data_IF_122025929000
#
_entry.id   IF_122025929000
#
_cell.length_a   1.000
_cell.length_b   1.000
_cell.length_c   1.000
_cell.angle_alpha   90.00
_cell.angle_beta   90.00
_cell.angle_gamma   90.00
#
_symmetry.space_group_name_H-M   'P 1'
#
loop_
_entity.id
_entity.type
_entity.pdbx_description
1 polymer ?
#
# COMPACT_ATOMS: atom_id res chain seq x y z
N UNK A 1 5.37 -4.01 9.58
CA UNK A 1 3.88 -3.47 9.40
C UNK A 1 3.14 -4.71 8.73
N UNK A 2 3.53 -5.25 7.70
CA UNK A 2 2.14 -6.04 7.44
C UNK A 2 1.79 -7.72 8.29
N UNK A 3 3.07 -7.89 9.20
CA UNK A 3 2.97 -8.87 10.34
C UNK A 3 2.15 -8.04 11.09
N UNK A 4 2.53 -7.03 11.72
CA UNK A 4 1.78 -6.00 12.91
C UNK A 4 0.14 -6.20 12.96
N UNK A 5 -0.18 -5.69 11.50
CA UNK A 5 -1.69 -4.62 11.02
C UNK A 5 -2.46 -5.48 10.34
N UNK A 6 -1.91 -6.33 9.12
CA UNK A 6 -2.42 -6.76 8.37
C UNK A 6 -3.92 -8.09 9.47
N UNK A 7 -5.05 -7.99 8.74
CA UNK A 7 -6.03 -8.80 9.52
C UNK A 7 -5.73 -10.33 8.47
N UNK A 8 -6.33 -11.56 9.36
CA UNK A 8 -5.68 -12.60 8.76
C UNK A 8 -6.74 -12.37 7.74
N UNK A 9 -6.66 -13.22 6.63
CA UNK A 9 -7.60 -13.49 5.64
C UNK A 9 -7.86 -12.32 4.61
N UNK A 10 -7.01 -11.26 4.76
CA UNK A 10 -7.11 -9.83 4.36
C UNK A 10 -7.18 -9.53 2.71
N UNK A 11 -7.98 -8.85 2.46
CA UNK A 11 -7.57 -8.65 0.84
C UNK A 11 -6.93 -7.38 1.08
N UNK A 12 -6.06 -7.54 -0.10
CA UNK A 12 -4.69 -6.01 0.22
C UNK A 12 -4.62 -5.76 -0.96
N UNK A 13 -3.98 -4.73 -1.14
CA UNK A 13 -3.37 -3.84 -2.19
C UNK A 13 -2.32 -3.65 -2.09
N UNK A 14 -1.51 -3.66 -3.06
CA UNK A 14 -0.24 -3.30 -3.08
C UNK A 14 0.11 -1.86 -4.39
N UNK A 15 0.01 -0.98 -4.03
CA UNK A 15 -0.58 0.49 -5.44
C UNK A 15 1.01 0.74 -5.01
N UNK A 16 1.21 0.84 -6.37
CA UNK A 16 2.68 0.99 -7.47
C UNK A 16 3.58 0.10 -6.76
N UNK A 17 3.08 -0.51 -6.99
CA UNK A 17 4.12 -2.13 -6.55
C UNK A 17 5.34 -2.51 -7.13
N UNK A 18 5.68 -1.84 -8.13
CA UNK A 18 7.24 -1.90 -8.38
C UNK A 18 7.52 -3.62 -8.59
N UNK A 19 8.73 -3.50 -8.16
CA UNK A 19 8.24 -5.72 -8.08
C UNK A 19 7.62 -6.74 -7.61
N UNK A 20 7.03 -5.87 -6.92
CA UNK A 20 5.53 -6.82 -6.06
C UNK A 20 5.92 -7.32 -4.69
N UNK A 21 7.20 -6.99 -4.18
CA UNK A 21 7.94 -7.90 -3.43
C UNK A 21 6.58 -8.01 -2.29
N UNK A 22 6.43 -6.34 -1.61
CA UNK A 22 5.45 -6.09 -0.53
C UNK A 22 4.05 -6.95 -0.88
N UNK A 23 3.72 -6.58 -1.93
CA UNK A 23 2.17 -7.45 -2.07
C UNK A 23 2.80 -8.99 -1.85
N UNK A 24 3.33 -9.66 -2.49
CA UNK A 24 3.95 -10.99 -2.36
C UNK A 24 4.05 -10.84 -0.52
N UNK A 25 4.92 -10.42 0.26
CA UNK A 25 5.08 -10.37 1.33
C UNK A 25 3.32 -10.51 1.80
N UNK A 26 2.82 -9.89 1.66
CA UNK A 26 1.29 -10.13 2.02
C UNK A 26 0.50 -11.23 1.84
N UNK A 27 0.89 -12.06 1.00
CA UNK A 27 0.43 -12.90 0.29
C UNK A 27 1.11 -14.09 1.08
N UNK A 28 2.23 -14.20 1.11
CA UNK A 28 2.70 -15.20 2.42
C UNK A 28 2.23 -15.04 3.85
N UNK A 29 2.38 -13.93 4.34
CA UNK A 29 1.54 -13.55 5.76
C UNK A 29 -0.07 -14.35 5.39
N UNK A 30 -0.70 -14.10 4.91
CA UNK A 30 -1.85 -15.15 4.92
C UNK A 30 -2.87 -13.81 4.37
N UNK A 31 -2.88 -12.91 3.31
CA UNK A 31 -3.74 -12.46 2.82
C UNK A 31 -4.68 -13.67 1.76
N UNK A 32 -5.67 -13.35 1.50
CA UNK A 32 -6.92 -14.36 1.23
C UNK A 32 -6.71 -13.51 -0.54
N UNK A 33 -6.50 -12.58 -0.42
CA UNK A 33 -6.36 -12.03 -2.02
C UNK A 33 -5.00 -11.16 -2.06
N UNK A 34 -4.55 -10.47 -3.24
CA UNK A 34 -3.53 -9.53 -3.33
C UNK A 34 -3.73 -9.35 -4.81
N UNK A 35 -4.15 -8.01 -4.73
CA UNK A 35 -3.88 -6.89 -5.83
C UNK A 35 -3.04 -6.04 -5.80
N UNK A 36 -2.11 -6.18 -7.00
CA UNK A 36 -0.93 -5.47 -7.31
C UNK A 36 -0.98 -4.62 -8.30
N UNK A 37 -0.97 -2.74 -8.50
CA UNK A 37 -0.31 -2.25 -9.83
C UNK A 37 0.47 -1.28 -9.83
N UNK A 38 0.62 -0.64 -11.07
CA UNK A 38 1.91 -0.24 -11.35
C UNK A 38 1.68 0.48 -12.54
N UNK A 39 2.15 1.90 -12.64
CA UNK A 39 1.77 2.64 -14.06
C UNK A 39 3.15 2.84 -15.06
N UNK A 40 3.59 1.74 -14.28
CA UNK A 40 5.26 1.37 -15.25
C UNK A 40 5.10 0.28 -15.94
N UNK A 41 4.57 0.00 -17.43
CA UNK A 41 4.52 -1.05 -17.85
C UNK A 41 5.71 -2.47 -17.74
N UNK A 42 7.15 -1.71 -17.54
CA UNK A 42 8.26 -2.65 -17.38
C UNK A 42 8.43 -3.28 -16.31
N UNK A 43 7.45 -2.97 -15.35
CA UNK A 43 7.64 -3.81 -13.55
C UNK A 43 6.53 -5.12 -14.13
N UNK A 44 5.67 -4.95 -14.49
CA UNK A 44 4.47 -5.89 -14.89
C UNK A 44 5.26 -7.00 -14.43
N UNK A 45 5.67 -7.52 -15.65
CA UNK A 45 6.39 -8.75 -15.92
C UNK A 45 7.35 -9.36 -14.96
N UNK A 46 8.37 -8.19 -14.47
CA UNK A 46 8.74 -8.36 -12.95
C UNK A 46 8.33 -8.74 -11.89
N UNK A 47 7.13 -8.50 -11.12
CA UNK A 47 6.29 -8.01 -10.74
C UNK A 47 5.49 -9.93 -10.41
N UNK A 48 4.98 -10.15 -11.65
CA UNK A 48 4.25 -11.51 -11.78
C UNK A 48 5.84 -13.07 -12.01
N UNK A 49 6.32 -12.66 -12.38
CA UNK A 49 8.20 -13.61 -12.30
C UNK A 49 8.13 -14.00 -10.60
N UNK A 50 7.88 -13.12 -10.13
CA UNK A 50 8.84 -12.55 -8.63
C UNK A 50 7.43 -13.31 -7.69
N UNK A 51 6.33 -13.34 -8.13
CA UNK A 51 4.84 -14.02 -7.63
C UNK A 51 5.29 -15.73 -7.72
N UNK A 52 5.75 -16.16 -8.98
CA UNK A 52 5.60 -17.33 -9.33
C UNK A 52 7.07 -18.21 -8.51
N UNK A 53 8.09 -17.30 -8.53
CA UNK A 53 9.38 -17.49 -7.76
C UNK A 53 8.95 -17.91 -6.84
N UNK A 54 8.27 -17.24 -5.93
CA UNK A 54 7.54 -17.22 -4.33
C UNK A 54 6.49 -18.05 -4.26
N UNK A 55 5.96 -18.66 -5.27
CA UNK A 55 4.79 -19.79 -5.27
C UNK A 55 3.41 -19.52 -4.35
N UNK A 56 3.23 -17.75 -5.00
CA UNK A 56 2.21 -17.12 -4.08
C UNK A 56 1.08 -16.57 -5.33
N UNK A 57 0.27 -16.56 -5.62
CA UNK A 57 -0.95 -15.90 -6.18
C UNK A 57 -1.09 -14.55 -5.95
N UNK A 58 -0.83 -13.61 -6.89
CA UNK A 58 -1.09 -12.26 -6.85
C UNK A 58 -1.53 -11.75 -7.96
N UNK A 59 -2.55 -11.01 -7.82
CA UNK A 59 -3.10 -10.48 -9.21
C UNK A 59 -1.92 -9.00 -9.93
N UNK A 60 -1.74 -8.99 -10.41
CA UNK A 60 -1.12 -7.40 -10.62
C UNK A 60 -1.18 -7.03 -12.06
N UNK A 61 -1.38 -6.21 -12.67
CA UNK A 61 -1.55 -5.14 -13.98
C UNK A 61 -1.20 -3.84 -13.80
N UNK A 62 -0.96 -3.34 -14.66
CA UNK A 62 -0.70 -1.88 -15.41
C UNK A 62 -2.04 -1.26 -15.16
N UNK A 63 -2.27 -0.27 -13.74
CA UNK A 63 -3.08 0.42 -13.22
C UNK A 63 -3.00 1.64 -12.64
N UNK A 64 -3.85 2.28 -12.04
CA UNK A 64 -3.69 3.35 -11.10
C UNK A 64 -4.85 3.43 -10.17
N UNK A 65 -4.57 3.92 -9.06
CA UNK A 65 -5.45 3.81 -7.93
C UNK A 65 -6.95 4.54 -8.17
N UNK A 66 -7.12 5.72 -8.75
CA UNK A 66 -8.17 6.11 -8.89
C UNK A 66 -9.16 5.51 -9.96
N UNK A 67 -8.53 4.19 -10.70
CA UNK A 67 -9.68 3.90 -11.67
C UNK A 67 -9.63 1.69 -11.42
N UNK A 68 -9.50 1.65 -9.81
CA UNK A 68 -9.62 0.85 -9.26
C UNK A 68 -11.41 0.39 -8.23
N UNK A 69 -11.62 -0.27 -8.88
CA UNK A 69 -13.04 -0.42 -8.72
C UNK A 69 -13.43 -1.59 -7.13
N UNK A 70 -12.49 -1.62 -6.45
CA UNK A 70 -12.51 -2.60 -5.34
C UNK A 70 -11.55 -2.14 -4.21
N UNK A 71 -12.45 -2.40 -2.63
CA UNK A 71 -11.83 -1.88 -1.98
C UNK A 71 -11.36 -2.92 -0.78
N UNK A 72 -10.37 -2.62 0.06
CA UNK A 72 -9.16 -3.60 0.71
C UNK A 72 -9.31 -3.81 1.76
N UNK A 73 -8.87 -4.55 2.77
CA UNK A 73 -8.70 -4.31 4.38
C UNK A 73 -7.56 -3.82 4.75
N UNK A 74 -5.98 -3.70 3.73
CA UNK A 74 -4.94 -3.85 3.69
C UNK A 74 -4.17 -3.19 2.55
N UNK A 75 -3.84 -1.65 2.59
CA UNK A 75 -3.57 -0.84 1.87
C UNK A 75 -1.94 -0.69 2.12
N UNK A 76 -0.88 -1.24 1.15
CA UNK A 76 0.51 -0.97 0.62
C UNK A 76 0.65 0.45 -0.42
N UNK A 77 1.52 1.19 0.24
CA UNK A 77 1.79 2.28 -1.11
C UNK A 77 3.40 2.62 -0.55
N UNK A 78 4.84 2.40 -1.51
CA UNK A 78 5.36 2.74 -1.09
C UNK A 78 6.23 3.38 -2.66
N UNK A 79 5.55 4.46 -2.13
CA UNK A 79 5.11 5.76 -3.37
C UNK A 79 6.23 7.19 -2.67
N UNK A 80 6.60 7.56 -4.13
CA UNK A 80 7.25 8.63 -3.52
C UNK A 80 6.44 9.90 -2.75
N UNK A 81 6.86 10.52 -1.95
CA UNK A 81 5.69 11.41 -0.97
C UNK A 81 5.08 12.38 -1.40
N UNK A 82 5.07 12.58 -2.41
CA UNK A 82 4.12 13.91 -3.46
C UNK A 82 3.42 13.54 -3.94
N UNK A 83 3.82 12.54 -4.88
CA UNK A 83 2.49 11.22 -5.28
C UNK A 83 1.26 10.70 -4.34
N UNK A 84 2.00 10.37 -2.88
CA UNK A 84 1.62 9.80 -1.74
C UNK A 84 0.43 10.83 -1.71
N UNK A 85 0.98 12.21 -1.57
CA UNK A 85 -0.21 13.42 -1.31
C UNK A 85 -0.99 13.62 -2.10
N UNK A 86 -0.43 13.53 -3.65
CA UNK A 86 -1.72 13.68 -4.56
C UNK A 86 -2.57 12.80 -4.57
N UNK A 87 -2.62 11.53 -4.01
CA UNK A 87 -3.27 10.49 -4.60
C UNK A 87 -3.70 9.96 -2.91
N UNK A 88 -3.68 10.59 -2.29
CA UNK A 88 -4.04 10.44 -0.84
C UNK A 88 -5.88 9.88 -1.03
N UNK A 89 -6.71 10.96 -1.80
CA UNK A 89 -7.94 10.83 -1.48
C UNK A 89 -8.73 8.80 -2.59
N UNK A 90 -7.92 9.32 -3.50
CA UNK A 90 -7.99 8.05 -3.89
C UNK A 90 -7.59 6.64 -2.97
N UNK A 91 -6.36 6.78 -2.78
CA UNK A 91 -5.77 5.50 -1.58
C UNK A 91 -6.77 5.31 -0.21
N UNK A 92 -7.62 6.26 0.43
CA UNK A 92 -8.29 6.23 1.25
C UNK A 92 -9.80 5.74 0.52
N UNK A 93 -10.33 5.66 -0.38
CA UNK A 93 -11.25 5.11 -1.51
C UNK A 93 -11.23 3.89 -1.77
N UNK A 94 -9.98 3.02 -1.46
CA UNK A 94 -9.10 2.02 -1.78
C UNK A 94 -9.92 1.06 -0.31
N UNK A 95 -10.16 1.67 0.74
CA UNK A 95 -9.93 1.59 1.91
C UNK A 95 -11.58 0.50 2.33
N UNK A 96 -11.43 -0.34 2.73
CA UNK A 96 -12.98 -0.93 3.96
C UNK A 96 -12.88 -0.36 5.18
N UNK A 97 -13.87 -0.01 5.44
CA UNK A 97 -14.06 0.83 7.04
C UNK A 97 -13.25 0.10 8.24
N UNK A 98 -12.07 1.20 8.43
CA UNK A 98 -11.85 -0.02 9.62
C UNK A 98 -10.19 -0.45 9.49
N UNK A 99 -10.17 -0.13 7.74
CA UNK A 99 -8.61 -0.99 7.32
C UNK A 99 -7.46 -0.30 7.73
N UNK A 100 -6.30 -0.88 7.53
CA UNK A 100 -5.42 0.03 7.64
C UNK A 100 -4.48 0.62 6.09
N UNK A 101 -3.51 1.26 6.23
CA UNK A 101 -2.97 1.50 5.05
C UNK A 101 -1.17 2.03 5.72
N UNK A 102 -0.29 1.15 5.01
CA UNK A 102 0.92 1.56 5.12
C UNK A 102 1.52 2.51 3.89
N UNK A 103 2.21 3.54 4.26
CA UNK A 103 2.82 4.84 3.55
C UNK A 103 4.25 4.40 3.84
N UNK A 104 5.15 4.07 3.40
CA UNK A 104 6.29 3.67 3.09
C UNK A 104 7.01 4.60 1.89
N UNK A 105 8.46 4.33 1.85
CA UNK A 105 9.39 4.95 1.27
C UNK A 105 9.21 6.81 1.47
N UNK A 106 9.56 6.70 2.59
CA UNK A 106 9.23 8.51 2.95
C UNK A 106 10.28 8.48 3.33
N UNK A 107 11.01 10.08 3.06
CA UNK A 107 12.13 10.67 3.84
C UNK A 107 11.90 11.19 4.67
N UNK A 108 12.48 10.82 6.28
CA UNK A 108 11.66 11.89 7.14
C UNK A 108 11.12 13.58 7.03
N UNK A 109 12.85 14.18 6.24
CA UNK A 109 12.52 15.45 5.82
C UNK A 109 11.28 15.52 5.09
N UNK A 110 10.70 14.71 4.63
CA UNK A 110 8.90 14.79 3.39
C UNK A 110 7.89 14.34 4.41
N UNK A 111 8.42 13.62 5.39
CA UNK A 111 6.95 13.52 6.32
C UNK A 111 5.68 14.21 6.95
N UNK A 112 5.87 15.78 6.74
CA UNK A 112 4.93 16.82 6.87
C UNK A 112 4.59 16.61 5.13
N UNK A 113 4.60 16.47 4.54
CA UNK A 113 3.49 16.70 3.13
C UNK A 113 2.48 15.63 3.25
N UNK A 114 3.22 14.40 3.57
CA UNK A 114 2.54 13.25 3.71
C UNK A 114 1.66 13.07 5.05
N UNK A 115 1.91 13.80 6.13
CA UNK A 115 0.99 13.92 7.16
C UNK A 115 -0.26 14.88 7.29
N UNK A 116 -0.04 16.14 6.50
CA UNK A 116 -1.13 16.85 5.82
C UNK A 116 -2.17 16.25 5.16
N UNK A 117 -1.24 15.35 4.38
CA UNK A 117 -2.74 14.72 3.43
C UNK A 117 -3.50 14.09 4.04
N UNK A 118 -2.65 12.92 4.78
CA UNK A 118 -3.55 11.89 6.34
C UNK A 118 -4.45 12.73 6.78
N UNK A 119 -4.18 14.23 7.44
CA UNK A 119 -5.20 15.11 8.12
C UNK A 119 -6.51 15.27 7.13
N UNK A 120 -5.76 15.63 6.06
CA UNK A 120 -6.85 16.43 5.29
C UNK A 120 -7.92 15.17 4.67
N UNK A 121 -7.53 13.89 4.28
CA UNK A 121 -8.81 13.25 4.22
C UNK A 121 -9.04 12.27 5.45
N UNK A 122 -8.70 12.93 6.87
CA UNK A 122 -9.38 12.53 8.56
C UNK A 122 -8.96 10.62 8.52
N UNK A 123 -7.96 10.24 7.68
CA UNK A 123 -7.37 9.47 8.21
C UNK A 123 -6.29 9.51 9.69
N UNK A 124 -6.58 8.28 10.51
CA UNK A 124 -6.17 8.08 11.97
C UNK A 124 -4.92 7.82 11.87
N UNK A 125 -3.49 8.51 11.92
CA UNK A 125 -2.23 7.75 11.97
C UNK A 125 -2.30 7.54 13.51
N UNK A 126 -1.84 5.74 13.75
CA UNK A 126 -1.76 4.66 14.18
C UNK A 126 -0.46 4.60 14.50
N UNK A 127 0.55 4.78 13.74
CA UNK A 127 1.52 4.51 13.87
C UNK A 127 2.85 4.94 13.27
N UNK A 128 3.94 5.48 13.60
CA UNK A 128 5.10 6.25 13.13
C UNK A 128 6.34 4.91 13.30
N UNK A 129 6.93 4.43 11.85
CA UNK A 129 7.97 3.45 12.01
C UNK A 129 9.50 3.99 11.25
N UNK A 130 10.41 4.30 11.93
CA UNK A 130 11.19 5.01 11.43
C UNK A 130 12.77 4.06 11.58
N UNK A 131 13.39 3.74 10.53
CA UNK A 131 14.72 3.49 10.06
C UNK A 131 15.61 4.31 9.58
N UNK A 132 16.27 5.12 10.48
CA UNK A 132 17.22 6.34 9.59
C UNK A 132 16.59 6.97 8.91
N UNK A 133 17.01 7.21 7.77
CA UNK A 133 16.47 8.65 7.64
C UNK A 133 14.50 8.52 6.76
N UNK A 134 14.46 7.30 6.94
CA UNK A 134 13.37 6.51 6.59
C UNK A 134 11.98 6.48 7.49
N UNK A 135 11.23 6.83 6.49
CA UNK A 135 9.34 6.76 7.77
C UNK A 135 8.50 6.35 6.88
N UNK A 136 7.92 5.03 7.68
CA UNK A 136 6.49 4.49 7.21
C UNK A 136 5.57 5.18 8.28
N UNK A 137 4.38 5.43 7.61
CA UNK A 137 3.31 5.84 8.55
C UNK A 137 2.09 4.73 8.23
N UNK A 138 1.66 4.13 9.52
CA UNK A 138 0.79 3.06 9.93
C UNK A 138 -0.67 4.51 9.54
N UNK A 139 -1.57 4.04 8.81
CA UNK A 139 -3.23 5.04 9.20
C UNK A 139 -4.19 4.00 9.24
N UNK A 140 -5.57 4.05 9.75
CA UNK A 140 -6.68 3.73 10.05
C UNK A 140 -7.56 4.53 8.96
N UNK A 141 -8.68 3.61 8.28
CA UNK A 141 -9.79 4.91 7.94
C UNK A 141 -10.78 4.14 9.06
N UNK A 142 -11.48 5.30 9.97
CA UNK A 142 -12.00 5.11 10.94
C UNK A 142 -13.78 5.23 10.44
N UNK A 143 -13.94 5.89 9.06
CA UNK A 143 -15.32 5.63 9.25
C UNK A 143 -15.79 5.83 7.34
#
# INVERSE_FOLDING_TARGET
>A
AIEKYMPKNAKAADIGMGSGILGICAKKFGASYVYGCDNDETVIEVAKENALKNNVECLFELNTADKINEKFDFVLANILHNVLADIMGDLKNLMNDGGYMVLSGILDEKKPVVLDAVKKYSLELIEEVRQEQWVALIVRKVD
#
